data_IF_061948749589
#
_entry.id   IF_061948749589
#
_cell.length_a   1.000
_cell.length_b   1.000
_cell.length_c   1.000
_cell.angle_alpha   90.00
_cell.angle_beta   90.00
_cell.angle_gamma   90.00
#
_symmetry.space_group_name_H-M   'P 1'
#
loop_
_entity.id
_entity.type
_entity.pdbx_description
1 polymer ?
#
# COMPACT_ATOMS: atom_id res chain seq x y z
N UNK A 1 9.30 -4.20 19.29
CA UNK A 1 9.41 -5.66 18.02
C UNK A 1 7.70 -5.82 18.06
N UNK A 2 7.92 -6.41 16.87
CA UNK A 2 5.92 -7.06 16.94
C UNK A 2 6.41 -8.61 16.20
N UNK A 3 5.28 -9.03 17.01
CA UNK A 3 5.29 -10.73 16.82
C UNK A 3 4.11 -11.32 16.10
N UNK A 4 4.34 -12.36 15.18
CA UNK A 4 3.29 -13.07 14.66
C UNK A 4 3.06 -14.43 14.78
N UNK A 5 2.07 -15.03 15.04
CA UNK A 5 1.98 -16.23 15.20
C UNK A 5 2.07 -17.18 13.72
N UNK A 6 2.92 -18.19 13.71
CA UNK A 6 2.98 -19.10 12.73
C UNK A 6 2.20 -18.92 11.59
N UNK A 7 0.45 -19.17 11.56
CA UNK A 7 -0.55 -19.12 11.12
C UNK A 7 -0.43 -17.74 10.39
N UNK A 8 -0.04 -16.84 10.52
CA UNK A 8 -0.39 -15.51 9.40
C UNK A 8 0.47 -15.20 9.37
N UNK A 9 1.53 -15.94 9.17
CA UNK A 9 3.14 -15.18 8.45
C UNK A 9 2.96 -14.66 7.24
N UNK A 10 2.36 -15.41 6.40
CA UNK A 10 1.74 -14.97 4.91
C UNK A 10 1.24 -13.84 5.30
N UNK A 11 0.13 -12.89 5.72
CA UNK A 11 -0.37 -12.09 6.03
C UNK A 11 0.85 -10.87 6.27
N UNK A 12 1.58 -11.25 7.48
CA UNK A 12 3.02 -10.54 7.79
C UNK A 12 4.07 -10.48 6.72
N UNK A 13 4.26 -11.11 6.26
CA UNK A 13 5.23 -11.27 4.66
C UNK A 13 4.31 -10.36 3.60
N UNK A 14 3.39 -10.95 3.28
CA UNK A 14 2.85 -9.61 2.75
C UNK A 14 2.92 -7.93 2.91
N UNK A 15 2.82 -8.04 4.27
CA UNK A 15 3.16 -6.51 4.75
C UNK A 15 4.47 -5.92 4.45
N UNK A 16 5.12 -6.88 4.64
CA UNK A 16 6.76 -6.59 4.52
C UNK A 16 6.91 -6.31 3.02
N UNK A 17 6.47 -7.45 2.07
CA UNK A 17 6.76 -6.67 1.01
C UNK A 17 6.07 -5.68 0.43
N UNK A 18 4.41 -5.28 0.47
CA UNK A 18 4.32 -4.22 0.30
C UNK A 18 4.94 -2.97 0.37
N UNK A 19 5.30 -3.51 2.12
CA UNK A 19 6.22 -2.09 2.02
C UNK A 19 7.54 -1.66 1.20
N UNK A 20 8.08 -2.69 0.88
CA UNK A 20 8.88 -2.56 -0.18
C UNK A 20 8.66 -1.83 -1.78
N UNK A 21 7.56 -3.07 -2.07
CA UNK A 21 7.19 -2.19 -3.19
C UNK A 21 6.65 -0.68 -3.07
N UNK A 22 6.11 -0.02 -2.24
CA UNK A 22 5.72 1.07 -2.16
C UNK A 22 6.71 2.12 -1.20
N UNK A 23 8.05 2.06 -1.32
CA UNK A 23 9.11 2.60 -1.07
C UNK A 23 9.23 3.12 0.61
N UNK A 24 8.55 2.23 1.16
CA UNK A 24 8.67 2.49 2.57
C UNK A 24 9.66 2.38 3.11
N UNK A 25 9.56 0.37 3.21
CA UNK A 25 10.95 -0.37 3.21
C UNK A 25 12.38 -0.19 2.32
N UNK A 26 13.11 0.52 2.71
CA UNK A 26 14.67 0.41 2.09
C UNK A 26 15.09 -1.11 2.59
N UNK A 27 15.34 -1.62 3.11
CA UNK A 27 16.24 -2.63 3.90
C UNK A 27 15.17 -3.71 4.58
N UNK A 28 15.60 -5.13 4.26
CA UNK A 28 15.17 -6.39 5.52
C UNK A 28 16.50 -7.59 5.75
N UNK A 29 16.84 -7.03 6.90
CA UNK A 29 17.49 -8.30 7.40
C UNK A 29 16.47 -9.54 7.61
N UNK A 30 17.05 -10.66 7.50
CA UNK A 30 16.43 -11.77 7.78
C UNK A 30 17.62 -12.50 8.73
N UNK A 31 16.51 -13.42 9.92
CA UNK A 31 17.56 -13.76 10.62
C UNK A 31 16.53 -15.19 11.05
N UNK A 32 17.06 -16.35 11.29
CA UNK A 32 16.85 -17.67 11.90
C UNK A 32 17.06 -17.94 12.99
N UNK A 33 16.44 -18.17 14.04
CA UNK A 33 16.96 -18.28 15.36
C UNK A 33 17.78 -17.40 15.52
N UNK A 34 17.71 -16.43 15.39
CA UNK A 34 19.05 -15.24 15.61
C UNK A 34 20.31 -15.49 15.27
N UNK A 35 20.28 -16.45 13.88
CA UNK A 35 21.09 -16.19 12.63
C UNK A 35 21.00 -15.62 11.70
N UNK A 36 21.93 -14.46 11.32
CA UNK A 36 21.75 -13.96 9.90
C UNK A 36 21.79 -14.43 8.66
N UNK A 37 20.68 -14.98 8.63
CA UNK A 37 20.73 -15.95 6.25
C UNK A 37 20.72 -15.00 5.55
N UNK A 38 20.56 -13.24 5.44
CA UNK A 38 20.73 -12.68 4.67
C UNK A 38 20.01 -11.13 4.74
N UNK A 39 20.19 -10.31 3.60
CA UNK A 39 19.68 -9.19 3.29
C UNK A 39 18.90 -8.90 2.50
N UNK A 40 17.67 -8.14 1.71
CA UNK A 40 16.92 -7.48 0.81
C UNK A 40 16.52 -6.68 0.80
N UNK A 41 17.39 -5.73 -0.03
CA UNK A 41 17.40 -4.26 -0.71
C UNK A 41 17.51 -4.43 -1.84
N UNK A 42 16.28 -2.98 -2.37
CA UNK A 42 15.87 -3.26 -3.57
C UNK A 42 17.19 -2.69 -4.51
N UNK A 43 17.45 -3.33 -5.71
CA UNK A 43 18.30 -2.60 -6.37
C UNK A 43 17.82 -1.20 -7.24
N UNK A 44 19.21 -0.13 -7.54
CA UNK A 44 18.92 1.13 -7.72
C UNK A 44 18.36 2.00 -6.69
N UNK A 45 18.21 1.57 -5.66
CA UNK A 45 17.84 2.14 -3.79
C UNK A 45 16.32 2.22 -4.00
N UNK A 46 15.91 1.50 -4.75
CA UNK A 46 13.91 1.24 -5.10
C UNK A 46 13.70 1.97 -6.14
N UNK A 47 14.47 2.80 -6.87
CA UNK A 47 13.91 3.79 -7.39
C UNK A 47 12.60 3.28 -9.09
N UNK A 48 12.96 1.86 -9.12
CA UNK A 48 12.36 1.31 -10.55
C UNK A 48 11.48 0.51 -9.47
N UNK A 49 10.20 0.34 -10.24
CA UNK A 49 9.14 -0.92 -9.71
C UNK A 49 9.47 -1.72 -9.77
N UNK A 50 9.99 -2.15 -11.24
CA UNK A 50 10.93 -4.17 -11.28
C UNK A 50 12.13 -4.31 -10.04
N UNK A 51 12.76 -3.04 -9.94
CA UNK A 51 13.50 -3.50 -8.27
C UNK A 51 13.19 -3.90 -7.09
N UNK A 52 11.51 -3.16 -6.95
CA UNK A 52 11.01 -3.33 -5.68
C UNK A 52 10.54 -4.59 -5.90
N UNK A 53 9.71 -5.18 -7.07
CA UNK A 53 8.96 -5.84 -7.15
C UNK A 53 10.10 -7.80 -6.76
N UNK A 54 10.96 -7.20 -7.42
CA UNK A 54 12.15 -8.32 -7.44
C UNK A 54 12.49 -8.68 -5.80
N UNK A 55 12.72 -7.48 -5.21
CA UNK A 55 12.93 -7.48 -3.95
C UNK A 55 12.46 -8.00 -3.14
N UNK A 56 10.62 -7.79 -3.01
CA UNK A 56 10.01 -8.43 -2.30
C UNK A 56 9.83 -9.58 -2.62
N UNK A 57 10.12 -10.40 -4.15
CA UNK A 57 9.40 -11.88 -4.59
C UNK A 57 10.83 -12.58 -3.97
N UNK A 58 12.34 -11.76 -3.86
CA UNK A 58 13.09 -12.42 -2.98
C UNK A 58 13.23 -12.53 -1.64
N UNK A 59 12.22 -11.70 -1.05
CA UNK A 59 12.24 -12.20 0.33
C UNK A 59 11.60 -12.76 0.34
N UNK A 60 9.67 -13.29 -0.21
CA UNK A 60 9.52 -14.47 0.02
C UNK A 60 10.09 -15.69 0.12
N UNK A 61 10.87 -16.18 -1.25
CA UNK A 61 11.54 -16.77 -1.81
C UNK A 61 12.32 -17.46 -0.60
N UNK A 62 13.65 -16.37 0.21
CA UNK A 62 13.74 -16.38 1.00
C UNK A 62 13.61 -17.15 2.54
N UNK A 63 12.23 -17.03 2.64
CA UNK A 63 11.24 -17.25 4.30
C UNK A 63 10.50 -18.18 3.94
N UNK A 64 9.47 -18.27 2.68
CA UNK A 64 8.69 -19.31 2.33
C UNK A 64 9.15 -20.88 3.08
N UNK A 65 9.91 -21.16 2.65
CA UNK A 65 10.34 -22.61 3.30
C UNK A 65 10.03 -22.82 4.68
N UNK A 66 11.21 -21.78 5.36
CA UNK A 66 11.18 -21.66 6.46
C UNK A 66 10.31 -21.82 7.94
N UNK A 67 8.98 -20.54 6.73
CA UNK A 67 8.04 -20.28 7.85
C UNK A 67 7.01 -21.06 7.50
N UNK A 68 6.93 -21.86 6.63
CA UNK A 68 5.96 -23.33 5.97
C UNK A 68 6.20 -24.09 7.18
N UNK A 69 7.78 -24.39 7.59
CA UNK A 69 7.97 -26.13 8.44
C UNK A 69 8.79 -24.79 9.83
N UNK A 70 8.10 -24.13 10.08
CA UNK A 70 8.90 -23.76 11.28
C UNK A 70 8.26 -24.48 12.47
N UNK A 71 9.91 -25.10 13.04
CA UNK A 71 9.88 -25.85 14.04
C UNK A 71 9.03 -25.46 15.31
N UNK A 72 8.86 -26.45 16.20
CA UNK A 72 8.61 -25.64 17.67
C UNK A 72 9.43 -25.07 18.42
N UNK A 73 9.44 -23.67 18.88
CA UNK A 73 10.17 -22.98 19.78
C UNK A 73 11.21 -21.96 18.80
N UNK A 74 11.11 -22.70 17.30
CA UNK A 74 11.73 -21.72 16.33
C UNK A 74 11.15 -20.37 15.89
N UNK A 75 11.90 -19.02 14.96
CA UNK A 75 11.53 -17.95 14.95
C UNK A 75 12.24 -17.72 13.49
N UNK A 76 11.66 -16.53 12.87
CA UNK A 76 12.36 -16.28 11.89
C UNK A 76 11.85 -14.50 12.27
N UNK A 77 13.19 -13.85 12.21
CA UNK A 77 13.28 -12.57 12.69
C UNK A 77 13.63 -11.35 11.11
N UNK A 78 12.97 -10.05 11.23
CA UNK A 78 13.17 -9.42 10.48
C UNK A 78 13.51 -8.10 10.68
N UNK A 79 14.78 -7.59 10.56
CA UNK A 79 15.43 -5.96 10.71
C UNK A 79 15.12 -5.31 10.13
N UNK A 80 13.63 -4.66 10.16
CA UNK A 80 13.07 -3.49 8.80
C UNK A 80 13.75 -1.96 9.06
N UNK A 81 14.34 -1.73 8.31
CA UNK A 81 14.72 -0.48 7.60
C UNK A 81 13.63 0.37 7.35
N UNK A 82 12.99 1.58 7.61
CA UNK A 82 11.73 2.26 6.90
C UNK A 82 11.72 3.28 7.15
N UNK A 83 11.46 4.41 6.12
CA UNK A 83 11.41 5.62 6.09
C UNK A 83 9.77 6.11 5.86
N UNK A 84 8.75 6.58 6.18
CA UNK A 84 7.23 6.90 5.67
C UNK A 84 7.21 7.92 4.87
N UNK A 85 8.11 8.62 4.92
CA UNK A 85 8.19 10.02 3.72
C UNK A 85 8.21 9.79 2.70
N UNK A 86 9.10 8.38 2.20
CA UNK A 86 9.36 7.97 1.39
C UNK A 86 8.18 7.02 0.43
N UNK A 87 7.53 7.17 1.11
CA UNK A 87 6.19 6.26 0.70
C UNK A 87 5.59 6.61 -0.71
N UNK A 88 5.36 5.75 -1.19
CA UNK A 88 4.46 6.18 -2.48
C UNK A 88 3.12 5.89 -2.85
N UNK A 89 2.13 6.41 -3.59
CA UNK A 89 1.10 6.17 -4.61
C UNK A 89 1.16 4.88 -5.82
N UNK A 90 1.41 3.27 -5.26
CA UNK A 90 1.65 2.62 -6.52
C UNK A 90 0.13 3.23 -7.46
N UNK A 91 0.76 2.84 -8.64
CA UNK A 91 -0.41 2.15 -9.68
C UNK A 91 -1.42 1.58 -9.39
N UNK A 92 -2.10 0.70 -8.71
CA UNK A 92 -2.98 0.07 -8.22
C UNK A 92 -3.69 0.78 -7.29
N UNK A 93 -3.23 1.62 -6.68
CA UNK A 93 -4.19 1.88 -4.97
C UNK A 93 -3.91 3.44 -6.01
N UNK A 94 -3.75 4.19 -6.88
CA UNK A 94 -4.26 4.88 -7.40
C UNK A 94 -5.04 4.96 -8.35
N UNK A 95 -5.36 3.91 -9.31
CA UNK A 95 -6.62 3.48 -10.06
C UNK A 95 -7.71 2.93 -8.88
N UNK A 96 -7.52 2.48 -8.14
CA UNK A 96 -8.38 2.24 -7.13
C UNK A 96 -9.23 3.36 -6.19
N UNK A 97 -7.86 4.70 -5.64
CA UNK A 97 -8.78 5.73 -5.70
C UNK A 97 -9.96 6.32 -6.55
N UNK A 98 -9.48 6.42 -7.97
CA UNK A 98 -9.95 7.03 -8.78
C UNK A 98 -11.57 6.16 -9.17
N UNK A 99 -11.41 4.76 -8.69
CA UNK A 99 -12.54 3.84 -9.03
C UNK A 99 -13.71 4.74 -8.00
N UNK A 100 -13.03 4.76 -6.39
CA UNK A 100 -13.89 5.26 -5.55
C UNK A 100 -14.47 6.72 -5.71
N UNK A 101 -13.25 7.56 -6.58
CA UNK A 101 -14.19 9.04 -6.83
C UNK A 101 -15.16 9.17 -8.05
N UNK A 102 -14.90 8.00 -9.04
CA UNK A 102 -15.73 7.68 -10.28
C UNK A 102 -17.27 7.23 -9.56
N UNK A 103 -17.32 6.39 -8.22
CA UNK A 103 -18.34 7.02 -7.96
C UNK A 103 -19.88 7.43 -7.34
N UNK A 104 -18.87 8.82 -7.21
CA UNK A 104 -18.99 10.16 -6.97
C UNK A 104 -19.41 10.99 -8.00
N UNK A 105 -19.27 10.48 -9.38
CA UNK A 105 -19.56 11.19 -10.83
C UNK A 105 -20.90 11.83 -10.72
N UNK A 106 -21.70 10.77 -10.13
CA UNK A 106 -23.55 11.42 -10.29
C UNK A 106 -23.97 12.09 -9.12
N UNK A 107 -23.13 11.85 -7.80
CA UNK A 107 -23.47 12.85 -6.45
C UNK A 107 -23.99 14.43 -6.94
N UNK A 108 -25.51 14.66 -6.80
CA UNK A 108 -25.69 16.18 -6.77
C UNK A 108 -24.98 17.16 -5.65
N UNK A 109 -23.79 17.82 -5.77
CA UNK A 109 -23.61 18.42 -4.39
C UNK A 109 -23.97 19.96 -4.54
N UNK A 110 -25.11 20.39 -5.49
CA UNK A 110 -26.04 21.65 -4.98
C UNK A 110 -27.27 21.29 -6.12
N UNK A 111 -28.69 20.96 -5.09
CA UNK A 111 -29.50 21.35 -6.19
C UNK A 111 -29.97 22.43 -7.03
N UNK A 112 -30.48 22.45 -8.00
CA UNK A 112 -30.96 23.25 -8.66
C UNK A 112 -32.05 24.36 -7.63
N UNK A 113 -31.82 25.29 -7.75
CA UNK A 113 -32.62 26.48 -6.57
C UNK A 113 -34.16 26.13 -7.19
N UNK A 114 -34.49 26.56 -6.00
CA UNK A 114 -36.55 26.93 -6.44
C UNK A 114 -36.79 28.40 -5.65
N UNK A 115 -37.54 28.76 -6.19
CA UNK A 115 -37.97 30.16 -5.83
C UNK A 115 -38.00 30.81 -4.41
N UNK A 116 -38.09 29.48 -3.26
CA UNK A 116 -37.94 29.59 -1.58
C UNK A 116 -36.67 29.09 -1.40
N UNK A 117 -35.43 28.45 -1.89
CA UNK A 117 -34.63 27.61 -1.64
C UNK A 117 -33.71 27.96 -2.55
N UNK A 118 -32.42 28.19 -2.01
CA UNK A 118 -30.93 28.71 -3.01
C UNK A 118 -30.38 27.33 -3.39
N UNK A 119 -29.81 27.72 -4.66
CA UNK A 119 -29.75 26.46 -5.34
C UNK A 119 -28.76 26.72 -6.73
N UNK A 120 -28.25 26.26 -7.57
CA UNK A 120 -27.69 26.45 -8.98
C UNK A 120 -29.04 27.15 -9.67
N UNK A 121 -28.58 28.24 -10.29
CA UNK A 121 -29.05 28.67 -11.56
C UNK A 121 -28.69 29.16 -12.66
N UNK A 122 -29.56 29.00 -13.52
CA UNK A 122 -29.13 29.80 -15.09
C UNK A 122 -28.12 31.17 -14.96
N UNK A 123 -26.53 31.02 -16.03
CA UNK A 123 -25.64 32.37 -15.60
C UNK A 123 -26.50 33.53 -16.21
N UNK A 124 -27.82 32.98 -17.32
CA UNK A 124 -28.39 34.00 -18.26
C UNK A 124 -29.70 34.24 -17.41
N UNK A 125 -29.35 35.92 -17.04
CA UNK A 125 -30.82 36.06 -16.66
C UNK A 125 -31.60 35.92 -17.67
N UNK A 126 -33.17 35.13 -17.26
CA UNK A 126 -34.28 35.39 -18.28
C UNK A 126 -35.31 36.85 -17.99
N UNK A 127 -35.32 37.67 -18.68
CA UNK A 127 -35.76 38.99 -18.05
C UNK A 127 -37.62 38.22 -18.50
N UNK A 128 -38.02 38.01 -17.40
CA UNK A 128 -39.62 37.92 -17.57
C UNK A 128 -40.52 38.94 -18.65
N UNK A 129 -40.19 39.75 -19.44
CA UNK A 129 -41.35 40.43 -20.20
C UNK A 129 -42.88 40.22 -20.15
N UNK A 130 -43.78 40.77 -19.31
CA UNK A 130 -44.80 41.01 -19.08
C UNK A 130 -45.23 41.17 -20.29
#
# INVERSE_FOLDING_TARGET
GYTVVKNDWKKAVKQLQDGLKNKTISTIKVSFNGNSVGEVTPASSGAKKADRDAAAEKLYNLVNTQLDKLGDGDYVDFEVTYNLATQIITKAEAEAVLTKLQQYNDKVLINSATDTVKGMVSDTQVDSKN
#
